data_IF_783423531632
#
_entry.id   IF_783423531632
#
_cell.length_a   1.000
_cell.length_b   1.000
_cell.length_c   1.000
_cell.angle_alpha   90.00
_cell.angle_beta   90.00
_cell.angle_gamma   90.00
#
_symmetry.space_group_name_H-M   'P 1'
#
loop_
_entity.id
_entity.type
_entity.pdbx_description
1 polymer ?
#
# COMPACT_ATOMS: atom_id res chain seq x y z
N UNK A 1 16.00 -40.75 -31.64
CA UNK A 1 15.31 -41.70 -32.33
C UNK A 1 14.49 -41.94 -31.03
N UNK A 2 13.35 -42.41 -31.15
CA UNK A 2 12.66 -42.87 -29.91
C UNK A 2 12.85 -43.72 -29.04
N UNK A 3 12.81 -43.94 -27.59
CA UNK A 3 13.25 -44.83 -26.83
C UNK A 3 12.02 -45.89 -26.99
N UNK A 4 11.25 -45.54 -27.64
CA UNK A 4 10.11 -46.54 -27.54
C UNK A 4 10.08 -47.68 -28.83
N UNK A 5 10.62 -47.15 -29.66
CA UNK A 5 11.46 -48.04 -31.00
C UNK A 5 12.09 -48.91 -30.41
N UNK A 6 13.17 -48.43 -29.58
CA UNK A 6 14.10 -49.66 -28.93
C UNK A 6 13.56 -50.63 -28.20
N UNK A 7 12.53 -50.96 -27.39
CA UNK A 7 11.72 -51.28 -26.71
C UNK A 7 10.86 -52.04 -27.62
N UNK A 8 10.03 -52.07 -28.34
CA UNK A 8 9.53 -52.87 -29.26
C UNK A 8 10.38 -53.49 -29.97
N UNK A 9 11.78 -53.12 -30.72
CA UNK A 9 12.45 -53.99 -31.35
C UNK A 9 12.76 -55.37 -30.24
N UNK A 10 13.34 -54.96 -28.74
CA UNK A 10 13.83 -55.62 -27.87
C UNK A 10 12.96 -57.05 -27.17
N UNK A 11 11.30 -56.37 -27.26
CA UNK A 11 9.96 -56.98 -27.27
C UNK A 11 10.21 -58.47 -28.69
N UNK A 12 10.32 -57.76 -29.81
CA UNK A 12 9.92 -58.70 -31.40
C UNK A 12 11.07 -59.76 -30.53
N UNK A 13 12.46 -59.35 -30.45
CA UNK A 13 13.46 -60.20 -31.00
C UNK A 13 13.26 -61.24 -29.87
N UNK A 14 12.72 -60.84 -28.22
CA UNK A 14 12.42 -61.61 -27.45
C UNK A 14 11.03 -63.06 -28.01
N UNK A 15 10.00 -62.33 -27.96
CA UNK A 15 8.97 -62.95 -29.35
C UNK A 15 9.38 -64.12 -29.98
N UNK A 16 10.37 -63.71 -30.79
CA UNK A 16 11.19 -64.41 -31.84
C UNK A 16 12.04 -65.42 -31.28
N UNK A 17 12.82 -65.05 -29.93
CA UNK A 17 13.73 -66.09 -29.22
C UNK A 17 12.63 -67.49 -28.50
N UNK A 18 11.48 -66.39 -27.85
CA UNK A 18 10.40 -67.74 -27.41
C UNK A 18 10.13 -68.45 -28.48
N UNK A 19 9.33 -67.93 -29.51
CA UNK A 19 8.46 -68.58 -30.46
C UNK A 19 9.92 -69.78 -31.14
N UNK A 20 10.97 -69.66 -31.23
CA UNK A 20 12.27 -70.50 -32.12
C UNK A 20 12.26 -71.81 -30.61
N UNK A 21 12.58 -71.67 -29.54
CA UNK A 21 12.59 -72.05 -28.58
C UNK A 21 11.63 -73.50 -28.45
N UNK A 22 10.17 -72.94 -28.26
CA UNK A 22 8.75 -73.43 -28.55
C UNK A 22 8.90 -74.35 -29.90
N UNK A 23 9.31 -74.28 -31.22
CA UNK A 23 8.73 -75.07 -31.86
C UNK A 23 8.96 -76.73 -31.52
N UNK A 24 9.31 -77.22 -30.85
CA UNK A 24 9.05 -78.91 -30.77
C UNK A 24 8.28 -79.42 -29.62
N UNK A 25 7.11 -78.02 -29.67
CA UNK A 25 6.19 -78.18 -28.53
C UNK A 25 4.50 -78.23 -29.15
N UNK A 26 3.81 -79.53 -28.92
CA UNK A 26 2.31 -80.21 -29.58
C UNK A 26 1.11 -78.51 -29.66
N UNK A 27 0.52 -78.51 -30.17
CA UNK A 27 -0.53 -77.49 -30.85
C UNK A 27 -1.09 -76.55 -29.54
N UNK A 28 -1.52 -77.82 -28.53
CA UNK A 28 -2.53 -76.84 -27.14
C UNK A 28 -0.88 -75.83 -26.46
N UNK A 29 0.09 -76.02 -26.95
CA UNK A 29 1.06 -75.59 -25.80
C UNK A 29 1.32 -74.21 -26.66
N UNK A 30 1.46 -74.49 -27.69
CA UNK A 30 1.61 -73.16 -29.24
C UNK A 30 0.83 -72.18 -28.69
N UNK A 31 -0.73 -72.62 -28.50
CA UNK A 31 -1.55 -71.62 -28.52
C UNK A 31 -2.06 -70.90 -26.82
N UNK A 32 -1.73 -71.87 -25.91
CA UNK A 32 -1.23 -71.08 -24.74
C UNK A 32 -0.49 -70.18 -24.52
N UNK A 33 0.62 -70.26 -25.23
CA UNK A 33 2.13 -69.39 -25.83
C UNK A 33 1.47 -68.10 -26.08
N UNK A 34 0.53 -68.31 -27.32
CA UNK A 34 0.29 -67.32 -28.13
C UNK A 34 -0.56 -66.58 -27.22
N UNK A 35 -1.51 -67.07 -27.10
CA UNK A 35 -2.48 -66.25 -25.99
C UNK A 35 -1.74 -65.46 -25.28
N UNK A 36 -0.89 -66.06 -23.65
CA UNK A 36 -0.19 -65.36 -22.89
C UNK A 36 0.89 -64.02 -24.07
N UNK A 37 1.57 -64.24 -24.91
CA UNK A 37 2.01 -63.70 -25.75
C UNK A 37 1.16 -62.14 -26.15
N UNK A 38 -0.13 -62.83 -26.75
CA UNK A 38 -1.04 -61.09 -26.46
C UNK A 38 -1.49 -60.62 -25.23
N UNK A 39 -1.45 -61.01 -24.41
CA UNK A 39 -2.26 -60.68 -22.89
C UNK A 39 -0.75 -59.64 -22.78
N UNK A 40 0.58 -60.29 -22.88
CA UNK A 40 1.60 -59.74 -22.70
C UNK A 40 1.62 -58.38 -23.32
N UNK A 41 1.14 -58.61 -24.41
CA UNK A 41 1.32 -57.42 -26.04
C UNK A 41 0.02 -56.43 -25.40
N UNK A 42 -0.72 -56.73 -24.70
CA UNK A 42 -2.05 -55.78 -24.72
C UNK A 42 -1.31 -55.46 -23.29
N UNK A 43 -0.52 -55.90 -22.43
CA UNK A 43 -0.13 -55.32 -21.09
C UNK A 43 0.94 -53.81 -21.54
N UNK A 44 1.88 -54.23 -22.14
CA UNK A 44 3.01 -53.54 -22.80
C UNK A 44 2.45 -52.33 -23.50
N UNK A 45 1.16 -52.44 -24.19
CA UNK A 45 0.75 -51.32 -25.16
C UNK A 45 -0.35 -50.26 -23.74
N UNK A 46 -0.82 -50.95 -22.65
CA UNK A 46 -1.43 -50.32 -21.61
C UNK A 46 -0.21 -49.94 -20.99
N UNK A 47 0.92 -49.98 -20.62
CA UNK A 47 1.67 -49.84 -19.85
C UNK A 47 2.41 -48.52 -20.75
N UNK A 48 2.92 -48.85 -21.72
CA UNK A 48 3.36 -47.82 -22.52
C UNK A 48 1.93 -46.27 -22.90
N UNK A 49 1.03 -46.30 -22.63
CA UNK A 49 -0.07 -45.16 -22.63
C UNK A 49 0.11 -44.70 -21.13
N UNK A 50 0.20 -45.62 -19.88
CA UNK A 50 0.04 -44.96 -18.84
C UNK A 50 1.38 -44.75 -17.99
N UNK A 51 2.56 -44.43 -18.69
CA UNK A 51 3.96 -44.71 -18.57
C UNK A 51 3.69 -42.76 -18.54
N UNK A 52 3.41 -42.10 -20.02
CA UNK A 52 3.47 -40.88 -19.77
C UNK A 52 2.95 -39.88 -18.76
N UNK A 53 1.46 -41.05 -18.58
CA UNK A 53 0.73 -40.33 -17.50
C UNK A 53 0.92 -40.23 -15.86
N UNK A 54 2.08 -41.27 -15.64
CA UNK A 54 2.65 -41.38 -14.44
C UNK A 54 4.40 -40.88 -14.62
N UNK A 55 4.61 -40.88 -15.63
CA UNK A 55 6.25 -40.19 -15.68
C UNK A 55 5.91 -38.40 -15.28
N UNK A 56 4.20 -37.53 -14.92
CA UNK A 56 4.33 -36.63 -14.42
C UNK A 56 3.81 -36.64 -13.35
N UNK A 57 4.20 -37.92 -12.66
CA UNK A 57 4.01 -37.74 -10.92
C UNK A 57 5.28 -38.42 -10.67
N UNK A 58 6.23 -38.88 -11.24
CA UNK A 58 7.46 -39.49 -10.88
C UNK A 58 8.19 -38.99 -11.38
N UNK A 59 8.65 -37.96 -12.51
CA UNK A 59 9.27 -37.08 -13.08
C UNK A 59 8.82 -35.96 -12.68
N UNK A 60 8.89 -35.30 -11.53
CA UNK A 60 8.98 -33.60 -11.62
C UNK A 60 9.97 -33.04 -12.98
N UNK A 61 9.77 -32.61 -14.12
CA UNK A 61 10.76 -31.83 -14.93
C UNK A 61 11.76 -31.44 -13.85
N UNK A 62 13.00 -32.55 -14.06
CA UNK A 62 14.58 -32.20 -13.94
C UNK A 62 14.51 -31.30 -15.21
N UNK A 63 13.80 -30.15 -15.19
CA UNK A 63 14.67 -29.02 -15.56
C UNK A 63 15.85 -29.22 -15.11
N UNK A 64 16.76 -30.03 -16.55
CA UNK A 64 18.02 -29.91 -16.80
C UNK A 64 18.48 -28.12 -16.86
N UNK A 65 18.83 -28.38 -16.22
CA UNK A 65 19.07 -26.69 -15.24
C UNK A 65 19.84 -25.80 -16.45
N UNK A 66 19.57 -25.17 -17.64
CA UNK A 66 20.81 -24.77 -18.40
C UNK A 66 21.70 -24.32 -17.44
N UNK A 67 22.60 -25.28 -18.59
CA UNK A 67 24.35 -25.13 -17.82
C UNK A 67 24.16 -23.58 -17.66
N UNK A 68 24.58 -23.19 -16.49
CA UNK A 68 24.13 -21.74 -16.10
C UNK A 68 25.82 -21.13 -16.83
N UNK A 69 25.44 -20.19 -18.17
CA UNK A 69 26.63 -19.83 -18.76
C UNK A 69 27.47 -18.76 -17.98
N UNK A 70 28.68 -18.82 -17.41
CA UNK A 70 29.75 -17.95 -16.57
C UNK A 70 28.80 -16.92 -16.67
N UNK A 71 28.79 -16.20 -15.24
CA UNK A 71 28.19 -15.18 -15.45
C UNK A 71 28.27 -14.16 -16.19
N UNK A 72 27.81 -13.47 -16.59
CA UNK A 72 27.88 -12.39 -17.53
C UNK A 72 28.72 -11.14 -16.81
N UNK A 73 29.82 -10.70 -16.90
CA UNK A 73 30.27 -9.91 -15.56
C UNK A 73 29.99 -8.73 -15.70
N UNK A 74 29.19 -8.02 -16.54
CA UNK A 74 28.00 -7.15 -16.74
C UNK A 74 26.78 -7.19 -16.10
N UNK A 75 26.23 -8.81 -16.08
CA UNK A 75 24.93 -8.85 -15.13
C UNK A 75 25.79 -8.86 -13.90
N UNK A 76 26.28 -9.12 -13.38
CA UNK A 76 27.07 -9.09 -12.23
C UNK A 76 27.48 -8.23 -11.29
N UNK A 77 28.16 -7.29 -11.93
CA UNK A 77 28.04 -6.24 -11.61
C UNK A 77 27.06 -5.35 -11.32
N UNK A 78 25.91 -4.82 -12.32
CA UNK A 78 24.97 -4.55 -11.90
C UNK A 78 24.48 -5.03 -11.08
N UNK A 79 24.04 -6.27 -10.71
CA UNK A 79 23.55 -6.44 -9.49
C UNK A 79 24.18 -6.50 -7.95
N UNK A 80 25.42 -6.16 -8.30
CA UNK A 80 26.67 -5.66 -6.74
C UNK A 80 26.56 -4.57 -6.77
N UNK A 81 25.78 -3.08 -7.92
CA UNK A 81 25.84 -1.76 -7.93
C UNK A 81 24.43 -2.01 -6.94
N UNK A 82 23.42 -2.16 -7.73
CA UNK A 82 22.24 -2.56 -7.02
C UNK A 82 22.12 -2.80 -5.59
N UNK A 83 22.43 -4.07 -4.63
CA UNK A 83 23.23 -4.30 -3.48
C UNK A 83 23.17 -3.50 -3.12
N UNK A 84 24.76 -2.69 -3.03
CA UNK A 84 25.16 -1.75 -2.50
C UNK A 84 24.53 -0.35 -2.72
N UNK A 85 23.56 -0.16 -3.43
CA UNK A 85 22.46 1.00 -3.39
C UNK A 85 21.47 0.61 -2.53
N UNK A 86 21.20 -0.55 -2.21
CA UNK A 86 20.17 -0.84 -1.40
C UNK A 86 20.60 -0.83 0.14
N UNK A 87 21.91 -1.34 0.15
CA UNK A 87 22.68 -1.43 1.55
C UNK A 87 22.89 -0.11 2.00
N UNK A 88 23.07 1.10 1.26
CA UNK A 88 23.32 2.10 1.60
C UNK A 88 21.99 2.62 1.87
N UNK A 89 20.85 2.72 1.36
CA UNK A 89 19.30 3.14 1.61
C UNK A 89 18.99 2.61 3.06
N UNK A 90 19.39 0.93 3.52
CA UNK A 90 19.16 0.22 4.71
C UNK A 90 19.65 0.85 5.83
N UNK A 91 21.18 1.47 5.82
CA UNK A 91 21.86 1.97 6.75
C UNK A 91 21.20 3.28 6.73
N UNK A 92 21.03 4.02 6.00
CA UNK A 92 20.38 5.29 6.50
C UNK A 92 19.14 5.46 7.03
N UNK A 93 18.09 4.62 6.67
CA UNK A 93 17.17 3.73 7.38
C UNK A 93 17.39 3.74 8.97
N UNK A 94 18.01 2.70 9.07
CA UNK A 94 18.37 2.26 10.39
C UNK A 94 18.65 2.95 11.35
N UNK A 95 20.06 4.05 10.39
CA UNK A 95 20.70 5.32 11.13
C UNK A 95 19.65 6.35 11.77
N UNK A 96 18.42 6.53 10.50
CA UNK A 96 17.39 7.37 11.18
C UNK A 96 16.35 7.12 11.87
N UNK A 97 15.98 5.77 12.49
CA UNK A 97 15.55 4.76 13.33
C UNK A 97 16.11 5.23 14.39
N UNK A 98 17.66 4.92 14.68
CA UNK A 98 18.16 5.21 15.70
C UNK A 98 18.78 6.07 16.58
N UNK A 99 18.71 7.13 15.10
CA UNK A 99 19.35 8.73 15.51
C UNK A 99 17.87 9.56 16.18
N UNK A 100 17.04 9.46 15.30
CA UNK A 100 16.18 10.27 15.10
C UNK A 100 14.41 9.54 16.09
N UNK A 101 14.26 8.51 15.35
CA UNK A 101 13.12 7.74 16.15
C UNK A 101 12.75 7.27 17.56
N UNK A 102 13.91 6.36 18.18
CA UNK A 102 14.14 5.82 19.32
C UNK A 102 14.25 6.86 20.71
N UNK A 103 14.60 8.37 20.05
CA UNK A 103 14.90 9.61 21.15
C UNK A 103 13.99 10.04 21.32
N UNK A 104 13.31 10.48 20.31
CA UNK A 104 11.86 11.45 19.81
C UNK A 104 10.91 10.26 21.03
N UNK A 105 11.13 9.45 20.67
CA UNK A 105 9.43 7.53 21.61
C UNK A 105 10.42 7.68 23.32
N UNK A 106 11.65 7.51 23.51
CA UNK A 106 12.03 8.13 24.48
C UNK A 106 12.18 9.44 25.43
N UNK A 107 12.27 10.37 24.49
CA UNK A 107 11.85 12.18 24.95
C UNK A 107 10.28 12.06 25.40
N UNK A 108 9.73 11.21 24.91
CA UNK A 108 7.79 11.31 25.36
C UNK A 108 7.52 10.93 26.41
N UNK A 109 8.04 8.92 26.36
CA UNK A 109 8.13 8.71 27.78
C UNK A 109 8.58 9.36 29.23
N UNK A 110 9.55 9.98 29.08
CA UNK A 110 10.43 10.35 30.30
C UNK A 110 9.38 11.23 30.55
N UNK A 111 9.09 12.50 29.39
CA UNK A 111 8.07 13.94 29.81
C UNK A 111 6.68 13.27 30.80
N UNK A 112 5.83 12.02 30.15
CA UNK A 112 5.34 11.59 30.90
C UNK A 112 5.55 10.84 32.09
N UNK A 113 6.69 9.93 32.23
CA UNK A 113 7.05 9.74 33.57
C UNK A 113 7.61 10.87 34.39
N UNK A 114 7.43 12.23 33.81
CA UNK A 114 8.18 13.70 34.57
C UNK A 114 6.91 13.96 35.24
N UNK A 115 5.59 14.22 34.42
CA UNK A 115 4.30 14.15 34.69
C UNK A 115 4.03 13.46 35.61
N UNK A 116 3.75 12.18 35.92
CA UNK A 116 3.83 11.50 36.87
C UNK A 116 3.98 11.85 37.76
N UNK A 117 5.84 11.75 37.72
CA UNK A 117 6.29 12.10 39.39
C UNK A 117 5.93 13.82 39.60
N UNK A 118 5.70 14.94 38.84
CA UNK A 118 5.18 15.85 39.37
C UNK A 118 3.76 15.91 39.91
N UNK A 119 2.94 14.93 39.61
CA UNK A 119 1.41 14.93 40.18
C UNK A 119 1.51 14.18 41.68
N UNK A 120 2.70 13.33 41.55
CA UNK A 120 3.27 12.21 42.77
C UNK A 120 3.84 12.66 43.73
N UNK A 121 4.88 13.29 43.74
CA UNK A 121 5.71 14.01 44.53
C UNK A 121 5.60 14.55 45.89
N UNK A 122 6.60 14.52 46.35
CA UNK A 122 6.09 14.66 48.34
C UNK A 122 5.45 16.48 47.99
N UNK A 123 5.36 17.33 47.28
CA UNK A 123 4.64 18.75 47.44
C UNK A 123 3.39 18.73 47.70
N UNK A 124 2.71 17.75 47.49
CA UNK A 124 1.42 17.32 47.98
C UNK A 124 1.09 16.69 49.33
N UNK A 125 2.81 16.15 50.12
CA UNK A 125 2.15 15.69 51.57
C UNK A 125 2.56 17.19 52.70
N UNK A 126 3.44 18.36 52.01
CA UNK A 126 4.09 19.41 52.75
C UNK A 126 3.18 20.29 53.07
N UNK A 127 1.73 20.48 52.61
CA UNK A 127 0.26 21.44 53.08
C UNK A 127 -0.02 20.10 54.57
N UNK A 128 0.11 20.68 55.34
CA UNK A 128 -0.48 20.54 56.71
C UNK A 128 -2.12 19.94 56.37
N UNK A 129 -2.67 18.33 56.67
CA UNK A 129 -3.76 18.33 56.16
C UNK A 129 -4.66 18.68 56.86
N UNK A 130 -5.50 19.58 56.41
CA UNK A 130 -6.94 20.24 57.22
C UNK A 130 -7.89 19.07 57.38
N UNK A 131 -8.05 18.60 58.45
CA UNK A 131 -9.00 17.56 59.23
C UNK A 131 -10.61 18.33 59.09
N UNK A 132 -11.07 17.71 57.90
CA UNK A 132 -12.50 18.22 57.25
C UNK A 132 -13.36 17.41 58.06
N UNK A 133 -13.60 17.70 59.17
CA UNK A 133 -14.87 17.29 60.22
C UNK A 133 -14.93 17.58 62.05
N UNK A 134 -14.49 18.70 62.39
CA UNK A 134 -14.76 19.36 63.62
C UNK A 134 -14.90 20.67 63.65
N UNK A 135 -16.24 21.32 64.02
CA UNK A 135 -16.84 22.70 64.08
C UNK A 135 -16.43 22.55 65.71
N UNK A 136 -15.47 23.96 66.18
CA UNK A 136 -16.17 24.37 67.04
C UNK A 136 -15.03 25.02 67.68
N UNK A 137 -15.20 26.94 67.51
CA UNK A 137 -14.37 27.62 68.09
C UNK A 137 -13.51 27.72 68.85
N UNK A 138 -12.42 28.63 68.65
CA UNK A 138 -11.95 29.76 69.36
C UNK A 138 -10.32 29.82 69.27
N UNK A 139 -10.14 31.33 68.56
CA UNK A 139 -8.63 31.88 68.42
C UNK A 139 -7.43 31.10 67.95
N UNK A 140 -6.23 32.06 67.34
CA UNK A 140 -6.49 33.06 67.03
C UNK A 140 -5.21 33.22 65.82
N UNK A 141 -5.47 33.68 64.93
CA UNK A 141 -4.00 34.30 63.60
C UNK A 141 -4.44 34.24 62.52
N UNK A 142 -4.79 35.43 61.44
CA UNK A 142 -3.79 35.84 60.39
C UNK A 142 -3.38 34.62 59.31
N UNK A 143 -4.22 35.33 57.66
CA UNK A 143 -4.82 36.69 57.57
C UNK A 143 -5.59 35.99 56.26
N UNK A 144 -6.85 36.37 55.99
CA UNK A 144 -7.55 36.38 55.15
C UNK A 144 -7.40 37.47 53.92
N UNK A 145 -6.98 36.75 52.64
CA UNK A 145 -7.04 37.80 51.29
C UNK A 145 -8.46 37.91 51.42
N UNK A 146 -9.26 38.77 51.82
CA UNK A 146 -10.71 38.88 51.57
C UNK A 146 -11.32 39.23 49.78
N UNK A 147 -12.08 38.04 49.92
CA UNK A 147 -13.04 38.03 48.60
C UNK A 147 -14.12 38.57 48.67
N UNK A 148 -14.28 39.72 48.71
CA UNK A 148 -15.34 40.54 48.81
C UNK A 148 -16.68 39.60 48.15
N UNK A 149 -17.34 38.82 48.91
CA UNK A 149 -18.54 38.22 48.82
C UNK A 149 -19.36 36.85 49.71
N UNK A 150 -19.35 37.70 51.08
CA UNK A 150 -19.52 35.88 52.34
C UNK A 150 -20.58 35.65 51.96
N UNK A 151 -21.18 35.52 51.09
CA UNK A 151 -22.36 34.85 50.71
C UNK A 151 -22.45 33.63 49.76
N UNK A 152 -21.48 33.59 48.97
CA UNK A 152 -21.12 32.48 47.87
C UNK A 152 -20.82 31.36 48.29
N UNK A 153 -21.45 30.40 47.89
CA UNK A 153 -21.23 28.83 48.40
C UNK A 153 -19.93 28.51 47.76
N UNK A 154 -19.23 27.40 48.59
CA UNK A 154 -17.61 27.09 47.85
C UNK A 154 -17.76 26.43 46.70
N UNK A 155 -19.27 25.73 46.15
CA UNK A 155 -19.25 25.65 44.98
C UNK A 155 -19.07 26.61 43.88
N UNK A 156 -19.62 27.87 44.20
CA UNK A 156 -19.69 29.01 43.30
C UNK A 156 -18.24 29.91 43.07
N UNK A 157 -17.69 29.69 44.31
CA UNK A 157 -16.12 30.21 43.95
C UNK A 157 -15.22 29.19 43.72
N UNK A 158 -15.98 28.31 43.62
CA UNK A 158 -15.13 27.16 42.74
C UNK A 158 -14.98 26.70 40.79
N UNK A 159 -16.98 27.78 40.95
CA UNK A 159 -16.89 27.47 39.52
C UNK A 159 -16.33 29.04 38.87
N UNK A 160 -16.15 30.08 39.88
CA UNK A 160 -15.94 31.48 39.25
C UNK A 160 -14.16 31.16 38.89
N UNK A 161 -13.61 30.32 39.73
CA UNK A 161 -12.08 30.23 39.34
C UNK A 161 -11.82 29.17 38.41
N UNK A 162 -12.56 28.40 37.88
CA UNK A 162 -12.78 27.67 37.04
C UNK A 162 -12.77 28.18 35.31
N UNK A 163 -13.92 29.16 35.35
CA UNK A 163 -14.33 30.14 34.41
C UNK A 163 -13.23 31.14 34.28
N UNK A 164 -12.49 31.72 35.76
CA UNK A 164 -11.84 32.47 35.31
C UNK A 164 -10.15 31.56 34.32
N UNK A 165 -9.82 30.83 34.70
CA UNK A 165 -8.80 30.00 34.26
C UNK A 165 -8.66 29.82 32.46
N UNK A 166 -10.39 29.61 32.79
CA UNK A 166 -10.98 28.99 30.90
C UNK A 166 -10.73 30.27 29.62
N UNK A 167 -10.87 31.68 30.81
CA UNK A 167 -10.44 33.02 30.46
C UNK A 167 -9.31 33.25 29.88
N UNK A 168 -8.11 33.28 31.08
CA UNK A 168 -6.98 33.23 31.54
C UNK A 168 -6.17 32.15 29.75
N UNK A 169 -6.76 31.05 29.91
CA UNK A 169 -6.33 30.17 28.24
C UNK A 169 -6.73 30.98 27.03
N UNK A 170 -7.28 32.10 26.41
CA UNK A 170 -7.49 32.44 25.48
C UNK A 170 -6.50 33.37 24.98
N UNK A 171 -5.62 33.41 24.90
CA UNK A 171 -4.67 33.86 24.54
C UNK A 171 -4.75 33.57 23.13
N UNK A 172 -4.31 34.46 21.61
CA UNK A 172 -5.35 34.19 20.22
C UNK A 172 -4.23 32.85 19.68
N UNK A 173 -4.18 31.68 20.46
CA UNK A 173 -4.07 30.67 19.60
C UNK A 173 -4.75 30.87 18.49
N UNK A 174 -4.14 31.39 17.34
CA UNK A 174 -4.47 31.60 16.12
C UNK A 174 -4.76 29.66 15.35
N UNK A 175 -6.29 30.05 15.82
CA UNK A 175 -7.56 29.47 15.88
C UNK A 175 -7.14 28.83 14.27
N UNK A 176 -6.04 27.58 13.31
CA UNK A 176 -5.82 26.76 12.68
C UNK A 176 -7.48 26.85 12.35
N UNK A 177 -8.29 27.13 11.52
CA UNK A 177 -9.87 27.38 11.37
C UNK A 177 -9.36 26.02 11.14
N UNK A 178 -10.69 25.25 11.21
CA UNK A 178 -10.54 24.08 10.91
C UNK A 178 -10.70 23.90 9.58
N UNK A 179 -10.01 23.65 8.35
CA UNK A 179 -10.25 23.64 7.20
C UNK A 179 -11.76 23.01 7.16
N UNK A 180 -12.67 23.71 6.72
CA UNK A 180 -13.76 23.92 5.96
C UNK A 180 -13.94 22.71 4.79
N UNK A 181 -14.34 21.51 5.68
CA UNK A 181 -14.62 20.44 4.13
C UNK A 181 -15.36 20.88 3.40
N UNK A 182 -14.83 21.29 2.49
CA UNK A 182 -15.32 22.32 1.35
C UNK A 182 -15.56 20.59 0.50
N UNK A 183 -16.87 20.41 0.61
CA UNK A 183 -17.75 18.92 -0.34
C UNK A 183 -17.67 20.24 -1.95
N UNK A 184 -16.42 18.81 -2.53
CA UNK A 184 -16.57 19.32 -4.06
C UNK A 184 -17.46 18.63 -4.92
N UNK A 185 -18.72 19.57 -4.75
CA UNK A 185 -19.43 18.91 -6.04
C UNK A 185 -18.82 19.12 -7.32
N UNK A 186 -18.65 17.95 -7.95
CA UNK A 186 -18.38 18.18 -9.75
C UNK A 186 -20.08 18.19 -10.48
N UNK A 187 -20.14 19.09 -11.22
CA UNK A 187 -21.41 19.08 -12.01
C UNK A 187 -21.41 17.83 -12.79
N UNK A 188 -23.07 17.19 -13.16
CA UNK A 188 -23.03 15.90 -13.49
C UNK A 188 -22.54 15.62 -15.77
N UNK A 189 -22.03 14.84 -15.46
CA UNK A 189 -21.25 14.89 -16.79
C UNK A 189 -22.24 14.87 -17.95
N UNK A 190 -22.29 15.97 -18.85
CA UNK A 190 -22.91 15.75 -20.12
C UNK A 190 -22.89 14.65 -20.99
N UNK A 191 -23.51 14.84 -21.78
CA UNK A 191 -24.07 13.22 -22.75
C UNK A 191 -23.23 13.57 -24.27
N UNK A 192 -23.37 12.94 -25.08
CA UNK A 192 -22.46 12.86 -25.50
C UNK A 192 -22.88 13.78 -26.99
N UNK A 193 -24.06 13.62 -27.36
CA UNK A 193 -24.99 14.47 -27.89
C UNK A 193 -25.11 16.04 -28.10
N UNK A 194 -24.49 16.20 -26.69
CA UNK A 194 -24.53 17.97 -26.57
C UNK A 194 -23.23 18.76 -27.04
N UNK A 195 -23.20 19.71 -28.11
CA UNK A 195 -22.73 20.74 -29.15
C UNK A 195 -22.01 21.31 -28.05
N UNK A 196 -20.24 20.88 -27.92
CA UNK A 196 -19.14 21.23 -27.09
C UNK A 196 -18.76 20.37 -26.18
N UNK A 197 -19.20 19.14 -26.08
CA UNK A 197 -18.84 18.26 -25.18
C UNK A 197 -17.53 17.67 -25.75
N UNK A 198 -16.00 17.51 -24.43
CA UNK A 198 -15.03 17.50 -24.79
C UNK A 198 -14.60 15.91 -23.73
N UNK A 199 -14.36 15.24 -24.21
CA UNK A 199 -13.60 14.29 -23.34
C UNK A 199 -12.43 14.14 -22.58
N UNK A 200 -12.19 14.38 -21.31
CA UNK A 200 -10.61 14.27 -20.87
C UNK A 200 -10.43 13.24 -20.11
N UNK A 201 -8.93 12.63 -20.47
CA UNK A 201 -8.36 11.86 -19.68
C UNK A 201 -7.07 12.38 -18.84
N UNK A 202 -7.20 11.86 -17.44
CA UNK A 202 -6.41 12.16 -16.74
C UNK A 202 -5.98 11.18 -15.83
N UNK A 203 -4.55 11.28 -16.35
CA UNK A 203 -2.81 10.40 -16.05
C UNK A 203 -2.52 10.62 -14.49
N UNK A 204 -3.32 9.72 -13.72
CA UNK A 204 -2.50 9.86 -12.62
C UNK A 204 -1.50 8.73 -12.69
N UNK A 205 -0.29 9.38 -11.55
CA UNK A 205 0.90 8.80 -11.21
C UNK A 205 0.81 7.42 -10.66
N UNK A 206 -0.21 7.02 -9.80
CA UNK A 206 -0.34 5.60 -9.73
C UNK A 206 -0.73 4.72 -10.63
N UNK A 207 -1.06 4.90 -12.08
CA UNK A 207 -1.29 4.08 -13.41
C UNK A 207 -2.89 3.86 -13.55
N UNK A 208 -3.49 4.93 -12.95
CA UNK A 208 -5.21 4.97 -13.57
C UNK A 208 -5.12 6.06 -14.32
N UNK A 209 -6.00 5.89 -15.06
CA UNK A 209 -6.14 7.11 -16.10
C UNK A 209 -8.00 7.02 -15.63
N UNK A 210 -7.91 8.01 -15.21
CA UNK A 210 -9.88 8.80 -15.09
C UNK A 210 -10.54 9.13 -16.46
N UNK A 211 -11.67 8.68 -16.78
CA UNK A 211 -12.37 9.98 -18.31
C UNK A 211 -13.03 10.33 -17.50
N UNK A 212 -13.19 11.74 -17.79
CA UNK A 212 -14.65 12.69 -17.59
C UNK A 212 -14.94 13.32 -18.72
N UNK A 213 -16.16 13.22 -19.13
CA UNK A 213 -16.56 14.63 -20.34
C UNK A 213 -16.86 15.62 -19.48
N UNK A 214 -16.66 16.59 -19.83
CA UNK A 214 -17.13 18.59 -19.64
C UNK A 214 -17.31 19.44 -21.21
N UNK A 215 -18.03 20.67 -20.60
CA UNK A 215 -18.42 21.13 -21.14
C UNK A 215 -17.24 22.47 -21.93
N UNK A 216 -17.03 22.68 -22.83
CA UNK A 216 -16.04 23.65 -23.07
C UNK A 216 -16.59 24.75 -22.66
N UNK A 217 -17.34 25.51 -22.79
CA UNK A 217 -17.64 26.33 -21.82
C UNK A 217 -18.07 26.23 -20.27
N UNK A 218 -17.19 25.44 -19.75
CA UNK A 218 -17.20 25.26 -18.25
C UNK A 218 -15.44 25.95 -17.87
N UNK A 219 -15.48 26.33 -16.60
CA UNK A 219 -14.31 27.03 -16.23
C UNK A 219 -13.27 25.79 -15.73
N UNK A 220 -11.68 26.27 -15.63
CA UNK A 220 -10.61 25.25 -15.78
C UNK A 220 -10.49 24.83 -14.92
N UNK A 221 -11.09 25.72 -13.05
CA UNK A 221 -11.03 25.10 -11.94
C UNK A 221 -11.73 23.69 -11.74
N UNK A 222 -12.88 23.28 -12.87
CA UNK A 222 -13.47 22.04 -12.03
C UNK A 222 -12.27 20.64 -12.58
N UNK A 223 -11.54 20.91 -13.42
CA UNK A 223 -10.05 20.11 -13.30
C UNK A 223 -9.45 19.93 -12.55
N UNK A 224 -9.17 21.21 -11.65
CA UNK A 224 -8.68 21.44 -10.14
C UNK A 224 -9.44 20.45 -9.03
N UNK A 225 -10.76 20.97 -8.85
CA UNK A 225 -12.46 19.84 -8.35
C UNK A 225 -12.24 18.49 -8.75
N UNK A 226 -11.30 18.18 -9.89
CA UNK A 226 -11.80 17.13 -10.12
C UNK A 226 -10.76 15.80 -9.90
N UNK A 227 -9.15 16.67 -10.15
CA UNK A 227 -8.18 16.77 -9.18
C UNK A 227 -8.16 15.94 -8.13
N UNK A 228 -9.31 16.44 -7.03
CA UNK A 228 -9.06 17.10 -5.74
C UNK A 228 -9.63 15.56 -5.44
N UNK A 229 -10.75 14.95 -6.12
CA UNK A 229 -11.85 14.26 -5.78
C UNK A 229 -10.94 12.87 -5.99
N UNK A 230 -10.52 13.15 -7.37
CA UNK A 230 -9.96 11.80 -7.62
C UNK A 230 -8.53 11.64 -6.46
N UNK A 231 -8.16 12.47 -5.57
CA UNK A 231 -7.26 12.17 -4.31
C UNK A 231 -5.93 12.98 -4.57
N UNK A 232 -5.57 13.65 -5.52
CA UNK A 232 -4.77 14.92 -5.61
C UNK A 232 -4.89 16.26 -5.60
N UNK A 233 -4.25 16.59 -4.56
CA UNK A 233 -4.10 17.92 -4.17
C UNK A 233 -3.16 18.90 -4.88
N UNK A 234 -4.19 20.38 -5.23
CA UNK A 234 -3.56 20.89 -6.35
C UNK A 234 -2.21 21.65 -5.72
N UNK A 235 -2.19 21.54 -4.72
CA UNK A 235 -1.10 22.51 -3.92
C UNK A 235 0.56 21.45 -4.05
N UNK A 236 0.31 20.17 -4.22
CA UNK A 236 1.12 19.26 -4.48
C UNK A 236 1.22 18.77 -6.20
N UNK A 237 0.45 18.90 -6.95
CA UNK A 237 0.24 18.57 -8.07
C UNK A 237 0.06 19.25 -9.13
N UNK A 238 -0.20 19.07 -10.40
CA UNK A 238 -0.30 19.73 -11.27
C UNK A 238 -0.69 19.18 -12.59
N UNK A 239 -1.61 20.25 -13.62
CA UNK A 239 -2.00 19.16 -14.93
C UNK A 239 -1.18 20.04 -15.70
N UNK A 240 -0.73 18.81 -16.76
CA UNK A 240 0.01 19.10 -17.62
C UNK A 240 -0.71 18.56 -19.19
N UNK A 241 -0.69 18.88 -20.07
CA UNK A 241 -0.79 18.22 -21.22
C UNK A 241 0.33 17.44 -21.90
N UNK A 242 -0.40 16.45 -22.78
CA UNK A 242 0.83 15.69 -23.42
C UNK A 242 1.50 16.26 -24.81
N UNK A 243 1.60 16.88 -25.47
CA UNK A 243 1.93 17.64 -26.63
C UNK A 243 1.32 18.39 -27.17
N UNK A 244 2.06 19.87 -27.14
CA UNK A 244 3.00 19.90 -26.35
C UNK A 244 2.87 20.14 -24.50
N UNK A 245 4.16 19.91 -24.37
CA UNK A 245 3.85 19.85 -22.90
C UNK A 245 3.81 20.94 -21.79
N UNK A 246 2.72 21.53 -21.96
CA UNK A 246 2.83 22.93 -21.05
C UNK A 246 1.70 22.48 -19.74
N UNK A 247 2.01 23.43 -18.85
CA UNK A 247 1.01 23.32 -17.42
C UNK A 247 -0.47 23.85 -17.91
N UNK A 248 -1.65 23.55 -17.68
CA UNK A 248 -2.87 23.69 -17.58
C UNK A 248 -3.31 24.61 -17.11
N UNK A 249 -3.47 26.13 -17.24
CA UNK A 249 -3.93 27.07 -16.51
C UNK A 249 -5.31 26.56 -16.33
N UNK A 250 -5.16 26.55 -14.89
CA UNK A 250 -6.51 26.19 -13.55
C UNK A 250 -7.13 27.87 -13.51
N UNK A 251 -7.85 28.66 -13.54
CA UNK A 251 -8.33 29.93 -13.24
C UNK A 251 -10.08 29.63 -13.47
N UNK A 252 -10.21 30.65 -12.18
CA UNK A 252 -12.10 30.82 -11.98
C UNK A 252 -12.34 31.40 -13.95
N UNK A 253 -11.85 32.62 -13.78
CA UNK A 253 -12.60 33.51 -14.80
C UNK A 253 -11.48 32.67 -16.67
N UNK A 254 -11.09 31.31 -16.61
CA UNK A 254 -10.62 30.91 -17.65
C UNK A 254 -11.56 30.07 -18.16
N UNK A 255 -12.41 29.42 -18.84
CA UNK A 255 -12.81 28.69 -19.84
C UNK A 255 -12.19 27.28 -20.51
N UNK A 256 -12.24 26.20 -20.46
CA UNK A 256 -11.75 24.94 -20.83
C UNK A 256 -11.06 25.44 -22.38
N UNK A 257 -11.39 26.28 -23.22
CA UNK A 257 -11.41 26.35 -24.54
C UNK A 257 -9.75 27.45 -24.05
N UNK A 258 -10.13 28.49 -23.40
CA UNK A 258 -8.68 29.28 -23.30
C UNK A 258 -7.87 28.31 -22.84
N UNK A 259 -8.06 27.44 -22.02
CA UNK A 259 -7.14 26.77 -21.49
C UNK A 259 -6.26 25.57 -21.98
N UNK A 260 -6.63 26.26 -23.59
CA UNK A 260 -6.29 24.98 -25.05
C UNK A 260 -6.86 23.60 -24.95
N UNK A 261 -7.89 23.93 -24.24
CA UNK A 261 -8.79 22.18 -24.67
C UNK A 261 -9.88 22.39 -25.55
N UNK A 262 -9.69 22.08 -26.70
CA UNK A 262 -10.28 22.31 -27.99
C UNK A 262 -11.19 21.00 -28.35
N UNK A 263 -10.36 20.07 -27.99
CA UNK A 263 -10.59 18.58 -28.49
C UNK A 263 -10.36 17.81 -26.94
N UNK A 264 -10.57 16.24 -27.52
CA UNK A 264 -10.32 15.15 -26.62
C UNK A 264 -8.86 14.89 -26.03
N UNK A 265 -8.95 15.78 -25.07
CA UNK A 265 -7.71 15.90 -24.58
C UNK A 265 -6.95 14.84 -23.26
N UNK A 266 -5.81 14.68 -23.43
CA UNK A 266 -4.49 13.83 -22.58
C UNK A 266 -4.06 14.90 -21.25
N UNK A 267 -4.45 14.77 -19.93
CA UNK A 267 -3.69 15.58 -19.41
C UNK A 267 -3.17 14.80 -18.34
N UNK A 268 -1.76 14.91 -18.16
CA UNK A 268 -0.81 14.04 -16.90
C UNK A 268 -0.82 14.87 -15.42
N UNK A 269 -1.53 13.95 -14.15
CA UNK A 269 -0.95 14.48 -12.98
C UNK A 269 0.60 14.81 -12.49
N UNK A 270 1.08 15.69 -12.73
CA UNK A 270 2.67 15.72 -12.43
C UNK A 270 2.75 16.43 -10.97
N UNK A 271 3.79 15.82 -10.18
CA UNK A 271 4.51 16.27 -9.02
C UNK A 271 4.52 18.02 -9.09
N UNK A 272 4.16 19.04 -8.77
CA UNK A 272 4.29 20.62 -8.86
C UNK A 272 5.74 20.74 -8.56
N UNK A 273 6.92 21.27 -9.02
CA UNK A 273 7.91 21.16 -8.69
C UNK A 273 7.93 22.57 -7.97
N UNK A 274 8.20 22.39 -6.40
CA UNK A 274 8.44 23.16 -5.11
C UNK A 274 9.74 24.03 -5.84
N UNK A 275 9.26 25.22 -6.29
CA UNK A 275 11.03 26.27 -6.64
C UNK A 275 10.90 26.25 -5.06
N UNK A 276 12.21 26.13 -4.74
CA UNK A 276 13.20 26.49 -3.86
C UNK A 276 13.74 27.76 -3.93
N UNK A 277 13.05 28.46 -2.96
CA UNK A 277 13.12 30.22 -2.79
C UNK A 277 14.40 29.83 -1.96
#
# INVERSE_FOLDING_TARGET
>A
MSNSCTILLVLLVGFCFISWKHSLIGVSDALKLAGRGLIFLGLCTWMIYIIPRMKFFFFPVSQELPEIPPPDPYKQNQENARRIQQDQHNDKASGYAERVLKPRQEASLQQKIERCYRMTGETWKLSPGFAVGHSVFQGEGEEIFEDVNADESPNQGAKRRRNLKQTLNQLPTKQEVPKQKKVIVLPDEPTEDTEGAVQIALRCPGRRTIHRRFLKSWSSQFLCDWMLKAGFHPAIYSLYSSFPRTEVLTAADVSLEEAGIHTNTLLNVEEREAHKA
#
